data_IF_650150471207
#
_entry.id   IF_650150471207
#
_cell.length_a   1.000
_cell.length_b   1.000
_cell.length_c   1.000
_cell.angle_alpha   90.00
_cell.angle_beta   90.00
_cell.angle_gamma   90.00
#
_symmetry.space_group_name_H-M   'P 1'
#
loop_
_entity.id
_entity.type
_entity.pdbx_description
1 polymer ?
#
# COMPACT_ATOMS: atom_id res chain seq x y z
N UNK A 1 8.32 16.89 -18.97
CA UNK A 1 8.37 15.79 -17.97
C UNK A 1 9.85 15.99 -17.43
N UNK A 2 9.76 16.43 -16.19
CA UNK A 2 10.80 16.79 -15.74
C UNK A 2 11.26 15.75 -14.70
N UNK A 3 12.46 14.64 -14.29
CA UNK A 3 12.29 13.66 -14.10
C UNK A 3 13.14 13.96 -12.92
N UNK A 4 13.39 13.04 -11.76
CA UNK A 4 14.49 13.08 -10.53
C UNK A 4 15.61 13.51 -11.18
N UNK A 5 16.81 12.61 -11.84
CA UNK A 5 17.51 13.06 -11.50
C UNK A 5 18.08 13.81 -12.85
N UNK A 6 17.29 14.03 -13.80
CA UNK A 6 17.18 15.57 -14.24
C UNK A 6 17.41 16.76 -13.85
N UNK A 7 16.17 16.85 -12.71
CA UNK A 7 15.99 18.18 -11.88
C UNK A 7 17.14 18.49 -10.89
N UNK A 8 17.60 17.23 -10.07
CA UNK A 8 18.42 17.56 -9.13
C UNK A 8 20.27 17.23 -10.22
N UNK A 9 20.28 16.64 -11.19
CA UNK A 9 21.69 16.91 -11.96
C UNK A 9 22.40 15.70 -11.63
N UNK A 10 21.75 14.67 -11.07
CA UNK A 10 22.30 13.30 -10.94
C UNK A 10 22.68 12.56 -12.37
N UNK A 11 23.73 11.87 -12.64
CA UNK A 11 24.15 11.01 -13.34
C UNK A 11 23.86 9.58 -13.28
N UNK A 12 23.09 9.26 -14.10
CA UNK A 12 22.77 7.79 -13.60
C UNK A 12 23.54 7.55 -13.56
N UNK A 13 24.87 7.10 -14.27
CA UNK A 13 25.72 6.24 -14.22
C UNK A 13 26.50 5.94 -13.32
N UNK A 14 26.25 7.01 -11.96
CA UNK A 14 26.69 6.74 -10.99
C UNK A 14 26.32 6.46 -10.21
N UNK A 15 25.34 5.68 -10.39
CA UNK A 15 23.94 4.94 -9.88
C UNK A 15 24.82 3.07 -9.61
N UNK A 16 24.88 2.64 -8.28
CA UNK A 16 25.37 1.23 -8.43
C UNK A 16 24.02 0.45 -8.30
N UNK A 17 22.67 1.15 -8.05
CA UNK A 17 21.65 0.23 -8.03
C UNK A 17 20.56 0.72 -9.15
N UNK A 18 19.92 -0.12 -9.63
CA UNK A 18 18.88 -0.03 -10.52
C UNK A 18 18.08 1.02 -9.68
N UNK A 19 17.76 2.32 -10.50
CA UNK A 19 17.20 3.21 -9.62
C UNK A 19 16.00 4.05 -10.54
N UNK A 20 14.64 3.94 -10.23
CA UNK A 20 13.53 4.12 -10.86
C UNK A 20 13.72 5.84 -10.76
N UNK A 21 13.70 5.96 -12.02
CA UNK A 21 13.82 7.77 -12.19
C UNK A 21 12.18 8.76 -12.07
N UNK A 22 11.45 9.17 -10.94
CA UNK A 22 10.37 9.25 -11.00
C UNK A 22 10.36 10.39 -11.82
N UNK A 23 8.69 10.91 -12.34
CA UNK A 23 8.48 11.82 -13.12
C UNK A 23 8.18 12.78 -12.06
N UNK A 24 8.18 14.09 -11.71
CA UNK A 24 8.02 15.19 -10.76
C UNK A 24 7.33 15.64 -11.12
N UNK A 25 6.39 15.62 -11.91
CA UNK A 25 4.94 16.41 -12.94
C UNK A 25 3.77 15.51 -12.42
N UNK A 26 4.05 14.25 -12.33
CA UNK A 26 2.63 12.91 -12.66
C UNK A 26 3.31 12.15 -12.50
N UNK A 27 2.53 10.88 -11.50
CA UNK A 27 3.09 9.50 -11.43
C UNK A 27 3.09 8.96 -12.52
N UNK A 28 3.94 8.17 -12.15
CA UNK A 28 4.01 7.05 -13.65
C UNK A 28 3.41 5.42 -12.98
N UNK A 29 2.54 5.09 -13.97
CA UNK A 29 1.28 4.02 -13.64
C UNK A 29 1.93 2.75 -13.33
N UNK A 30 3.15 2.74 -12.32
CA UNK A 30 4.07 1.46 -11.70
C UNK A 30 3.29 1.25 -10.24
N UNK A 31 2.71 0.30 -9.80
CA UNK A 31 3.09 -0.28 -8.46
C UNK A 31 3.86 -1.42 -8.14
N UNK A 32 3.93 -0.97 -6.15
CA UNK A 32 4.55 -2.23 -5.52
C UNK A 32 3.89 -3.18 -5.13
N UNK A 33 4.71 -4.41 -6.02
CA UNK A 33 4.21 -5.77 -5.78
C UNK A 33 4.61 -6.13 -4.38
N UNK A 34 3.53 -6.66 -3.59
CA UNK A 34 3.51 -7.23 -1.92
C UNK A 34 3.79 -8.42 -2.44
N UNK A 35 3.45 -9.23 -3.18
CA UNK A 35 3.53 -10.41 -3.13
C UNK A 35 5.21 -10.61 -3.73
N UNK A 36 5.69 -9.77 -4.44
CA UNK A 36 6.50 -9.53 -5.02
C UNK A 36 7.68 -9.65 -3.66
N UNK A 37 7.54 -9.26 -2.17
CA UNK A 37 8.46 -9.36 -1.23
C UNK A 37 8.63 -10.99 -0.76
N UNK A 38 7.60 -12.13 -0.90
CA UNK A 38 7.93 -13.43 -0.33
C UNK A 38 9.06 -14.06 -1.55
N UNK A 39 9.16 -13.63 -2.53
CA UNK A 39 10.27 -14.12 -3.51
C UNK A 39 11.86 -13.13 -3.72
N UNK A 40 11.84 -12.02 -2.87
CA UNK A 40 12.99 -11.60 -2.50
C UNK A 40 13.97 -11.79 -1.46
N UNK A 41 15.04 -12.26 -1.81
CA UNK A 41 15.81 -12.42 -0.52
C UNK A 41 16.83 -11.21 0.19
N UNK A 42 16.88 -10.23 -0.44
CA UNK A 42 17.60 -9.06 0.17
C UNK A 42 16.74 -8.89 1.66
N UNK A 43 17.59 -8.45 2.56
CA UNK A 43 17.34 -8.15 4.04
C UNK A 43 16.09 -6.74 4.17
N UNK A 44 15.74 -6.00 3.30
CA UNK A 44 14.98 -5.03 3.25
C UNK A 44 13.86 -5.64 2.63
N UNK A 45 13.58 -6.19 1.61
CA UNK A 45 12.03 -7.21 1.62
C UNK A 45 12.06 -8.17 2.59
N UNK A 46 12.59 -9.26 2.86
CA UNK A 46 12.53 -9.91 3.81
C UNK A 46 12.13 -9.27 5.47
N UNK A 47 12.22 -7.41 5.81
CA UNK A 47 12.25 -6.62 6.70
C UNK A 47 10.32 -6.25 6.78
N UNK A 48 10.31 -6.14 5.58
CA UNK A 48 8.94 -5.68 4.58
C UNK A 48 8.18 -6.70 4.90
N UNK A 49 8.17 -7.37 4.30
CA UNK A 49 7.47 -8.97 4.36
C UNK A 49 6.76 -9.42 6.14
N UNK A 50 7.39 -9.23 7.33
CA UNK A 50 7.65 -9.32 8.38
C UNK A 50 6.62 -7.96 8.93
N UNK A 51 6.75 -6.91 8.41
CA UNK A 51 6.03 -5.62 8.92
C UNK A 51 4.81 -6.31 8.26
N UNK A 52 4.54 -6.57 6.68
CA UNK A 52 3.49 -6.66 6.37
C UNK A 52 2.52 -7.72 6.77
N UNK A 53 3.31 -9.18 7.09
CA UNK A 53 2.65 -10.20 7.36
C UNK A 53 2.18 -9.42 9.40
N UNK A 54 2.84 -9.16 9.79
CA UNK A 54 2.63 -8.43 11.47
C UNK A 54 1.36 -7.54 11.21
N UNK A 55 1.26 -6.80 10.10
CA UNK A 55 0.27 -5.76 10.21
C UNK A 55 -0.90 -6.72 10.13
N UNK A 56 -1.28 -7.45 8.69
CA UNK A 56 -2.39 -8.28 8.29
C UNK A 56 -2.71 -9.01 9.55
N UNK A 57 -1.49 -9.90 10.55
CA UNK A 57 -2.34 -10.69 11.81
C UNK A 57 -2.94 -9.51 12.96
N UNK A 58 -2.12 -8.05 12.75
CA UNK A 58 -2.50 -7.76 13.59
C UNK A 58 -4.49 -6.93 13.58
N UNK A 59 -4.60 -6.92 11.79
CA UNK A 59 -6.05 -6.29 11.24
C UNK A 59 -6.91 -7.76 11.32
N UNK A 60 -6.30 -8.51 11.17
CA UNK A 60 -7.66 -9.87 11.26
C UNK A 60 -7.97 -9.90 12.19
N UNK A 61 -6.73 -10.18 13.50
CA UNK A 61 -7.22 -10.29 15.19
C UNK A 61 -7.91 -9.01 15.56
N UNK A 62 -7.53 -7.84 15.39
CA UNK A 62 -8.83 -6.83 15.64
C UNK A 62 -10.42 -7.05 15.06
N UNK A 63 -9.99 -7.17 13.95
CA UNK A 63 -11.64 -7.40 12.98
C UNK A 63 -12.49 -8.79 13.64
N UNK A 64 -11.58 -9.92 13.89
CA UNK A 64 -12.30 -11.23 14.55
C UNK A 64 -12.79 -10.69 16.46
N UNK A 65 -11.88 -10.08 17.26
CA UNK A 65 -12.54 -9.66 18.30
C UNK A 65 -13.35 -8.64 18.02
N UNK A 66 -13.67 -8.37 16.75
CA UNK A 66 -14.53 -6.51 16.68
C UNK A 66 -13.72 -5.28 17.79
N UNK A 67 -13.00 -5.22 17.73
CA UNK A 67 -12.00 -4.22 18.22
C UNK A 67 -12.21 -2.88 17.19
N UNK A 68 -13.67 -2.51 16.90
CA UNK A 68 -13.58 -1.18 15.91
C UNK A 68 -12.45 -0.20 16.33
N UNK A 69 -12.16 0.35 17.59
CA UNK A 69 -10.93 1.48 17.54
C UNK A 69 -9.87 0.78 16.71
N UNK A 70 -8.98 -0.34 17.00
CA UNK A 70 -8.04 -0.76 16.44
C UNK A 70 -8.07 -0.96 15.22
N UNK A 71 -9.22 -1.75 14.39
CA UNK A 71 -9.74 -1.86 13.05
C UNK A 71 -9.31 -0.87 12.54
N UNK A 72 -10.00 0.07 12.41
CA UNK A 72 -9.85 1.87 12.13
C UNK A 72 -8.85 2.16 11.97
N UNK A 73 -7.75 2.20 12.68
CA UNK A 73 -6.70 2.78 13.35
C UNK A 73 -5.36 1.97 12.33
N UNK A 74 -5.97 0.70 12.28
CA UNK A 74 -5.06 -0.09 11.66
C UNK A 74 -5.64 0.17 9.42
N UNK A 75 -6.71 0.51 9.36
CA UNK A 75 -7.13 0.76 8.04
C UNK A 75 -6.75 2.41 7.94
N UNK A 76 -6.39 3.43 8.55
CA UNK A 76 -6.15 4.61 8.61
C UNK A 76 -5.01 4.77 7.90
N UNK A 77 -4.29 3.87 7.71
CA UNK A 77 -2.92 3.63 6.54
C UNK A 77 -2.84 3.43 5.40
N UNK A 78 -4.20 3.20 5.14
CA UNK A 78 -4.30 2.67 2.95
C UNK A 78 -4.79 4.73 2.42
N UNK A 79 -4.56 5.79 3.36
CA UNK A 79 -4.62 6.31 2.26
C UNK A 79 -3.29 6.56 1.32
N UNK A 80 -3.67 7.11 0.38
CA UNK A 80 -2.28 7.29 -1.06
C UNK A 80 -1.10 7.70 -0.21
N UNK A 81 0.53 7.40 -0.39
CA UNK A 81 1.60 7.95 -0.09
C UNK A 81 1.86 8.92 -0.67
N UNK A 82 2.03 10.29 0.17
CA UNK A 82 2.59 11.47 -0.85
C UNK A 82 4.26 11.66 -1.55
N UNK A 83 4.40 12.03 -2.88
CA UNK A 83 5.50 12.12 -3.01
C UNK A 83 6.37 10.76 -3.93
N UNK A 84 5.41 10.06 -4.21
CA UNK A 84 6.03 8.60 -4.16
C UNK A 84 6.52 8.34 -5.54
N UNK A 85 5.55 9.28 -7.00
CA UNK A 85 6.06 9.45 -8.13
C UNK A 85 5.44 8.12 -8.67
N UNK A 86 4.62 7.12 -7.82
CA UNK A 86 4.41 6.41 -8.81
C UNK A 86 2.55 6.28 -8.29
N UNK A 87 1.75 5.40 -9.63
CA UNK A 87 0.39 5.58 -8.81
C UNK A 87 -0.86 5.69 -10.57
N UNK A 88 -1.90 5.59 -9.75
CA UNK A 88 -2.99 6.24 -10.63
C UNK A 88 -3.21 7.86 -11.28
N UNK A 89 -2.84 8.91 -10.23
CA UNK A 89 -3.61 10.45 -9.93
C UNK A 89 -3.04 10.59 -11.34
N UNK A 90 -3.84 11.32 -12.05
CA UNK A 90 -3.50 12.29 -13.28
C UNK A 90 -3.43 13.70 -12.76
N UNK A 91 -4.46 14.45 -11.71
CA UNK A 91 -4.09 15.47 -11.23
C UNK A 91 -4.89 15.62 -10.11
N UNK A 92 -4.05 15.88 -9.20
CA UNK A 92 -4.68 16.81 -7.73
C UNK A 92 -4.34 16.36 -6.63
N UNK A 93 -4.42 16.51 -5.29
CA UNK A 93 -4.18 16.02 -3.83
C UNK A 93 -5.39 15.78 -3.72
N UNK A 94 -5.87 14.14 -3.35
CA UNK A 94 -7.08 14.63 -2.87
C UNK A 94 -7.42 14.98 -1.72
N UNK A 95 -9.11 15.14 -1.58
CA UNK A 95 -9.34 16.11 -0.12
C UNK A 95 -9.76 15.03 0.91
N UNK A 96 -9.13 15.39 1.91
CA UNK A 96 -9.49 14.37 3.30
C UNK A 96 -10.66 13.77 3.09
N UNK A 97 -11.93 14.42 2.78
CA UNK A 97 -13.70 13.41 3.18
C UNK A 97 -12.95 11.99 2.04
N UNK A 98 -12.58 12.26 0.87
CA UNK A 98 -12.57 10.83 -0.01
C UNK A 98 -11.64 10.10 1.15
N UNK A 99 -11.00 10.39 1.55
CA UNK A 99 -10.17 8.95 2.22
C UNK A 99 -10.99 8.16 3.72
N UNK A 100 -11.75 9.32 4.09
CA UNK A 100 -12.23 8.57 5.17
C UNK A 100 -13.29 7.45 5.17
N UNK A 101 -13.99 8.26 3.82
CA UNK A 101 -15.13 7.63 2.90
C UNK A 101 -14.47 6.05 2.32
N UNK A 102 -13.07 6.23 1.94
CA UNK A 102 -12.47 5.05 1.51
C UNK A 102 -11.96 3.83 2.14
N UNK A 103 -11.81 4.42 3.34
CA UNK A 103 -10.89 3.66 4.54
C UNK A 103 -12.67 3.03 5.34
N UNK A 104 -13.93 3.93 5.58
CA UNK A 104 -14.83 3.11 6.06
C UNK A 104 -15.63 2.23 5.10
N UNK A 105 -15.26 2.42 3.61
CA UNK A 105 -15.74 1.60 2.81
C UNK A 105 -15.29 0.34 3.11
N UNK A 106 -14.11 0.30 2.45
CA UNK A 106 -13.09 -0.99 2.92
C UNK A 106 -13.41 -1.67 4.35
N UNK A 107 -13.21 -0.78 5.59
CA UNK A 107 -13.21 -1.32 6.63
C UNK A 107 -14.68 -2.27 6.70
N UNK A 108 -15.90 -1.90 6.22
CA UNK A 108 -17.09 -2.23 6.31
C UNK A 108 -17.35 -3.98 5.15
N UNK A 109 -16.47 -3.98 4.48
CA UNK A 109 -16.09 -4.73 3.20
C UNK A 109 -15.56 -5.65 4.18
N UNK A 110 -14.57 -5.67 4.88
CA UNK A 110 -13.81 -6.56 5.81
C UNK A 110 -14.40 -6.98 7.04
N UNK A 111 -15.05 -6.40 7.37
CA UNK A 111 -16.60 -6.52 8.61
C UNK A 111 -17.15 -7.66 7.94
N UNK A 112 -17.97 -7.64 6.57
CA UNK A 112 -18.57 -7.80 6.06
C UNK A 112 -17.75 -9.76 5.87
N UNK A 113 -16.95 -9.32 5.45
CA UNK A 113 -16.22 -11.10 4.99
C UNK A 113 -16.12 -12.18 5.99
N UNK A 114 -16.61 -12.90 5.67
CA UNK A 114 -16.29 -14.51 6.50
C UNK A 114 -14.93 -14.38 6.87
N UNK A 115 -14.09 -14.89 4.99
CA UNK A 115 -12.62 -15.12 5.55
C UNK A 115 -11.72 -14.14 6.17
N UNK A 116 -12.11 -12.72 6.30
CA UNK A 116 -11.64 -11.30 7.38
C UNK A 116 -11.72 -11.86 8.44
N UNK A 117 -13.07 -12.19 9.31
CA UNK A 117 -13.73 -12.36 10.43
C UNK A 117 -12.35 -13.88 10.64
N UNK A 118 -12.68 -15.09 10.13
CA UNK A 118 -11.99 -16.04 10.63
C UNK A 118 -10.58 -16.36 10.60
N UNK A 119 -9.40 -15.27 9.99
CA UNK A 119 -8.62 -14.77 9.98
C UNK A 119 -8.03 -15.73 8.43
N UNK A 120 -8.52 -15.96 7.96
CA UNK A 120 -7.86 -16.89 6.49
C UNK A 120 -6.89 -15.91 5.85
N UNK A 121 -7.16 -14.29 5.89
CA UNK A 121 -6.75 -13.84 4.89
C UNK A 121 -5.21 -13.24 5.11
N UNK A 122 -4.08 -14.28 4.89
CA UNK A 122 -2.70 -13.64 5.80
C UNK A 122 -1.56 -13.17 4.63
N UNK A 123 -2.29 -12.91 3.39
CA UNK A 123 -2.01 -11.65 2.21
C UNK A 123 -2.02 -10.66 2.29
N UNK A 124 -1.74 -9.46 2.37
CA UNK A 124 -2.35 -7.97 1.73
C UNK A 124 -2.96 -8.26 0.33
N UNK A 125 -2.63 -8.86 -0.61
CA UNK A 125 -3.03 -9.26 -2.02
C UNK A 125 -4.05 -9.85 -2.11
N UNK A 126 -4.35 -10.39 -0.64
CA UNK A 126 -5.78 -11.05 -0.49
C UNK A 126 -7.04 -10.25 -0.29
N UNK A 127 -6.53 -9.01 0.31
CA UNK A 127 -7.88 -7.85 -0.17
C UNK A 127 -8.33 -7.85 -0.64
N UNK A 128 -8.19 -7.97 -1.89
CA UNK A 128 -8.80 -7.72 -3.36
C UNK A 128 -9.77 -9.08 -3.33
N UNK A 129 -9.93 -9.79 -2.69
CA UNK A 129 -10.97 -11.16 -2.98
C UNK A 129 -12.53 -10.37 -1.73
N UNK A 130 -12.11 -9.68 -1.00
CA UNK A 130 -13.04 -9.16 0.07
C UNK A 130 -13.39 -8.10 -0.43
N UNK A 131 -12.79 -7.22 -0.80
CA UNK A 131 -13.06 -5.51 -0.76
C UNK A 131 -12.86 -5.26 -2.07
N UNK A 132 -14.45 -4.91 -2.85
CA UNK A 132 -14.61 -4.47 -3.69
C UNK A 132 -13.40 -2.76 -3.93
N UNK A 133 -12.87 -2.45 -4.61
CA UNK A 133 -12.18 -1.07 -5.02
C UNK A 133 -10.77 -1.26 -3.94
N UNK A 134 -10.45 -2.20 -3.69
CA UNK A 134 -8.64 -2.28 -3.44
C UNK A 134 -8.24 -3.19 -4.96
N UNK A 135 -7.06 -2.74 -5.17
CA UNK A 135 -6.77 -3.12 -6.83
C UNK A 135 -5.21 -2.77 -6.67
N UNK A 136 -4.67 -3.26 -7.75
CA UNK A 136 -3.14 -2.96 -7.04
C UNK A 136 -2.29 -1.67 -6.65
N UNK A 137 -3.21 -0.55 -7.31
CA UNK A 137 -2.70 0.49 -6.77
C UNK A 137 -3.01 0.82 -5.07
N UNK A 138 -4.38 0.57 -4.84
CA UNK A 138 -4.48 -0.15 -3.21
C UNK A 138 -3.29 -0.41 -2.54
N UNK A 139 -3.17 -1.72 -2.86
CA UNK A 139 -2.10 -2.79 -2.74
C UNK A 139 -1.11 -1.89 -2.35
N UNK A 140 0.22 -1.40 -3.43
CA UNK A 140 0.91 -0.74 -3.67
C UNK A 140 0.98 0.56 -2.66
N UNK A 141 -0.08 1.16 -2.25
CA UNK A 141 -0.18 2.22 -1.32
C UNK A 141 0.06 1.89 0.01
N UNK A 142 -0.74 0.66 0.82
CA UNK A 142 -0.96 0.26 1.71
C UNK A 142 0.71 -0.73 2.27
N UNK A 143 1.38 -1.29 1.11
CA UNK A 143 2.70 -1.85 1.43
C UNK A 143 3.46 -0.32 1.35
N UNK A 144 3.82 0.51 0.52
CA UNK A 144 4.26 1.64 0.84
C UNK A 144 4.32 2.39 2.15
N UNK A 145 3.32 2.41 3.03
CA UNK A 145 2.88 2.81 4.17
C UNK A 145 2.89 2.22 5.02
N UNK A 146 2.83 0.65 5.35
CA UNK A 146 3.25 -0.46 6.27
C UNK A 146 4.36 -1.01 6.85
N UNK A 147 5.30 -0.74 5.28
CA UNK A 147 6.72 -1.36 5.35
C UNK A 147 7.65 -0.13 5.25
#
# INVERSE_FOLDING_TARGET
MITFLNHFKVDKNLLEVDFFDPNLETDTRLYIDSYYLTRCENIHSKSALTTQQNFMKCLMEALKEKDEIKARKLCSHFPEPKYTGIGATKEGVNGKGSHDIKVEYILTCLKSSQAAQTGLLEDLEELILVADGIGPDTISDITTRVC
#
